data_IF_649530649653
#
_entry.id   IF_649530649653
#
_cell.length_a   1.000
_cell.length_b   1.000
_cell.length_c   1.000
_cell.angle_alpha   90.00
_cell.angle_beta   90.00
_cell.angle_gamma   90.00
#
_symmetry.space_group_name_H-M   'P 1'
#
loop_
_entity.id
_entity.type
_entity.pdbx_description
1 polymer ?
#
# COMPACT_ATOMS: atom_id res chain seq x y z
N UNK A 1 -4.09 5.09 -4.99
CA UNK A 1 -4.40 6.55 -4.41
C UNK A 1 -3.07 7.46 -5.01
N UNK A 2 -2.00 7.15 -5.41
CA UNK A 2 -1.08 8.19 -6.49
C UNK A 2 -1.77 7.98 -7.72
N UNK A 3 -2.24 7.11 -8.36
CA UNK A 3 -3.22 7.33 -9.45
C UNK A 3 -4.14 8.33 -9.37
N UNK A 4 -5.31 8.67 -8.15
CA UNK A 4 -6.34 9.31 -8.29
C UNK A 4 -5.21 10.74 -8.24
N UNK A 5 -4.68 10.97 -6.98
CA UNK A 5 -3.27 12.57 -6.92
C UNK A 5 -3.43 12.73 -8.24
N UNK A 6 -2.34 11.95 -9.11
CA UNK A 6 -1.78 12.27 -10.44
C UNK A 6 -2.82 12.57 -11.35
N UNK A 7 -3.85 11.92 -11.39
CA UNK A 7 -5.10 12.33 -12.51
C UNK A 7 -5.29 13.53 -12.17
N UNK A 8 -5.79 13.51 -10.81
CA UNK A 8 -6.86 15.03 -10.16
C UNK A 8 -5.36 16.39 -10.75
N UNK A 9 -4.36 16.14 -10.43
CA UNK A 9 -3.60 17.27 -10.57
C UNK A 9 -3.53 17.40 -12.27
N UNK A 10 -3.42 16.65 -12.95
CA UNK A 10 -3.26 16.97 -14.53
C UNK A 10 -4.65 17.38 -14.98
N UNK A 11 -5.27 16.73 -14.52
CA UNK A 11 -6.81 17.34 -14.93
C UNK A 11 -7.64 19.05 -14.92
N UNK A 12 -6.57 19.18 -13.73
CA UNK A 12 -6.74 20.69 -12.94
C UNK A 12 -5.76 21.48 -13.78
N UNK A 13 -4.67 21.35 -14.00
CA UNK A 13 -3.69 21.94 -14.81
C UNK A 13 -3.81 21.89 -15.90
N UNK A 14 -5.05 21.06 -16.82
CA UNK A 14 -5.52 21.21 -17.82
C UNK A 14 -6.88 22.02 -18.47
N UNK A 15 -7.33 22.53 -17.08
CA UNK A 15 -8.61 23.44 -16.81
C UNK A 15 -9.93 22.19 -17.37
N UNK A 16 -9.62 20.88 -16.89
CA UNK A 16 -10.80 20.23 -17.35
C UNK A 16 -11.90 20.36 -16.49
N UNK A 17 -13.23 20.05 -16.97
CA UNK A 17 -13.88 19.95 -15.21
C UNK A 17 -13.86 18.36 -15.21
N UNK A 18 -13.83 18.28 -13.13
CA UNK A 18 -13.83 17.16 -12.39
C UNK A 18 -15.25 16.77 -11.92
N UNK A 19 -15.89 16.39 -11.68
CA UNK A 19 -17.01 15.30 -10.50
C UNK A 19 -16.29 14.75 -9.94
N UNK A 20 -16.52 14.79 -8.50
CA UNK A 20 -16.41 13.97 -7.70
C UNK A 20 -17.33 13.40 -7.01
N UNK A 21 -16.76 12.05 -6.76
CA UNK A 21 -18.64 11.08 -6.06
C UNK A 21 -18.15 10.20 -5.23
N UNK A 22 -18.37 10.41 -4.48
CA UNK A 22 -17.97 9.86 -2.67
C UNK A 22 -19.39 8.91 -2.13
N UNK A 23 -18.88 8.11 -2.04
CA UNK A 23 -20.06 7.05 -0.47
C UNK A 23 -19.94 7.79 0.73
N UNK A 24 -21.27 8.28 0.73
CA UNK A 24 -21.25 9.04 2.53
C UNK A 24 -21.68 7.95 3.27
N UNK A 25 -22.77 7.25 3.02
CA UNK A 25 -22.54 6.00 4.06
C UNK A 25 -23.17 4.70 3.29
N UNK A 26 -22.99 3.01 4.13
CA UNK A 26 -22.99 2.45 3.73
C UNK A 26 -23.91 1.75 4.65
N UNK A 27 -24.79 0.12 4.53
CA UNK A 27 -25.39 -0.35 5.15
C UNK A 27 -25.50 -1.96 4.45
N UNK A 28 -25.92 -2.24 5.61
CA UNK A 28 -25.28 -4.05 5.08
C UNK A 28 -24.27 -4.52 4.19
N UNK A 29 -24.09 -5.54 3.53
CA UNK A 29 -22.92 -5.55 2.80
C UNK A 29 -23.01 -5.17 1.39
N UNK A 30 -21.73 -4.23 1.38
CA UNK A 30 -21.07 -3.40 -0.13
C UNK A 30 -20.02 -3.88 -0.63
N UNK A 31 -19.66 -2.96 -1.66
CA UNK A 31 -18.47 -3.14 -2.76
C UNK A 31 -17.36 -2.18 -1.98
N UNK A 32 -17.87 -1.36 -1.62
CA UNK A 32 -16.45 -0.36 -0.79
C UNK A 32 -17.21 -0.11 0.12
N UNK A 33 -16.33 0.61 1.29
CA UNK A 33 -16.59 1.38 2.23
C UNK A 33 -16.83 2.55 1.95
N UNK A 34 -17.76 3.25 3.53
CA UNK A 34 -17.73 4.69 3.70
C UNK A 34 -16.20 5.62 3.21
N UNK A 35 -16.73 6.79 2.40
CA UNK A 35 -15.74 7.74 2.51
C UNK A 35 -14.41 7.16 0.86
N UNK A 36 -15.03 5.86 0.25
CA UNK A 36 -14.46 5.77 -1.03
C UNK A 36 -14.67 6.62 -1.90
N UNK A 37 -14.13 7.03 -3.18
CA UNK A 37 -14.44 8.13 -3.95
C UNK A 37 -13.58 7.69 -5.45
N UNK A 38 -14.23 8.19 -5.70
CA UNK A 38 -13.87 8.63 -7.58
C UNK A 38 -13.82 9.76 -8.16
N UNK A 39 -12.94 10.17 -9.02
CA UNK A 39 -12.92 11.01 -9.42
C UNK A 39 -13.48 11.05 -11.18
N UNK A 40 -14.33 12.03 -11.73
CA UNK A 40 -15.51 11.61 -13.31
C UNK A 40 -14.54 12.83 -14.04
N UNK A 41 -14.40 12.69 -15.36
CA UNK A 41 -13.99 13.88 -16.43
C UNK A 41 -15.12 13.51 -17.53
N UNK A 42 -15.54 14.24 -18.76
CA UNK A 42 -16.21 14.20 -19.67
C UNK A 42 -15.64 13.02 -20.30
N UNK A 43 -14.08 12.42 -20.88
CA UNK A 43 -13.98 11.56 -21.21
C UNK A 43 -13.26 10.06 -19.75
N UNK A 44 -12.92 10.33 -19.01
CA UNK A 44 -11.78 9.41 -17.93
C UNK A 44 -12.48 9.38 -16.88
N UNK A 45 -11.85 8.67 -16.46
CA UNK A 45 -12.24 8.45 -14.56
C UNK A 45 -10.84 7.98 -13.44
N UNK A 46 -10.67 8.10 -12.12
CA UNK A 46 -10.46 8.02 -11.55
C UNK A 46 -10.45 7.31 -9.96
N UNK A 47 -9.70 6.51 -9.59
CA UNK A 47 -10.68 5.70 -8.75
C UNK A 47 -11.68 4.99 -8.50
N UNK A 48 -12.41 4.67 -7.56
CA UNK A 48 -13.82 3.74 -7.25
C UNK A 48 -14.60 3.47 -6.28
N UNK A 49 -15.74 3.35 -6.56
CA UNK A 49 -16.64 2.95 -5.49
C UNK A 49 -17.12 1.86 -5.85
N UNK A 50 -16.76 0.76 -6.27
CA UNK A 50 -16.83 -0.64 -5.93
C UNK A 50 -17.33 -1.24 -7.42
N UNK A 51 -17.10 -0.48 -8.33
CA UNK A 51 -17.39 -0.99 -10.20
C UNK A 51 -18.85 -1.39 -10.43
N UNK A 52 -19.16 -2.15 -11.18
CA UNK A 52 -20.34 -3.13 -11.92
C UNK A 52 -21.18 -1.90 -12.09
N UNK A 53 -22.49 -1.73 -11.79
CA UNK A 53 -23.70 -1.23 -12.18
C UNK A 53 -23.63 0.14 -11.27
N UNK A 54 -23.59 0.18 -10.10
CA UNK A 54 -23.39 1.35 -8.86
C UNK A 54 -22.23 2.59 -9.69
N UNK A 55 -21.27 1.83 -10.07
CA UNK A 55 -20.18 2.68 -10.70
C UNK A 55 -20.49 3.27 -12.03
N UNK A 56 -21.31 2.80 -12.64
CA UNK A 56 -21.45 2.62 -14.33
C UNK A 56 -22.41 4.01 -14.16
N UNK A 57 -23.50 4.27 -12.95
CA UNK A 57 -24.70 4.69 -13.13
C UNK A 57 -24.30 6.10 -12.60
N UNK A 58 -23.37 5.98 -11.51
CA UNK A 58 -22.76 6.98 -10.61
C UNK A 58 -21.74 8.39 -11.88
N UNK A 59 -21.29 7.60 -12.44
CA UNK A 59 -20.48 8.02 -14.29
C UNK A 59 -21.41 8.73 -14.98
N UNK A 60 -22.06 8.14 -15.36
CA UNK A 60 -23.04 9.09 -15.82
C UNK A 60 -23.52 9.80 -15.47
N UNK A 61 -24.38 10.04 -14.16
CA UNK A 61 -24.74 11.38 -13.51
C UNK A 61 -23.44 12.10 -12.96
N UNK A 62 -22.35 12.04 -12.92
CA UNK A 62 -21.96 12.77 -13.01
C UNK A 62 -21.27 13.56 -13.91
N UNK A 63 -20.80 12.63 -15.38
CA UNK A 63 -21.06 13.78 -16.89
C UNK A 63 -22.07 14.16 -16.89
N UNK A 64 -23.29 14.07 -16.75
CA UNK A 64 -24.54 14.70 -16.99
C UNK A 64 -24.60 15.96 -15.83
N UNK A 65 -24.09 16.17 -14.74
CA UNK A 65 -23.61 16.85 -13.87
C UNK A 65 -22.74 18.08 -14.42
N UNK A 66 -21.71 17.64 -14.93
CA UNK A 66 -20.33 18.15 -15.55
C UNK A 66 -21.46 18.96 -17.19
N UNK A 67 -21.94 18.39 -17.81
CA UNK A 67 -22.53 18.89 -19.12
C UNK A 67 -23.66 20.02 -18.72
N UNK A 68 -23.99 19.91 -17.76
CA UNK A 68 -25.39 20.62 -17.58
C UNK A 68 -24.91 21.87 -16.59
N UNK A 69 -23.95 22.29 -15.86
CA UNK A 69 -23.73 22.78 -14.87
C UNK A 69 -24.26 22.75 -12.97
N UNK A 70 -24.64 21.56 -13.12
CA UNK A 70 -26.01 21.13 -12.05
C UNK A 70 -25.64 21.67 -10.71
N UNK A 71 -26.10 21.39 -9.72
CA UNK A 71 -25.94 21.55 -8.38
C UNK A 71 -25.54 20.21 -8.00
N UNK A 72 -25.04 20.07 -6.72
CA UNK A 72 -24.47 18.37 -6.17
C UNK A 72 -26.00 18.03 -6.17
N UNK A 73 -25.66 16.71 -5.87
CA UNK A 73 -26.68 15.54 -5.93
C UNK A 73 -26.23 14.35 -4.92
N UNK A 74 -27.43 14.00 -4.26
CA UNK A 74 -27.29 12.52 -3.41
C UNK A 74 -28.36 11.55 -3.71
N UNK A 75 -27.87 10.46 -3.59
CA UNK A 75 -28.56 9.36 -4.18
C UNK A 75 -28.50 8.09 -3.23
N UNK A 76 -29.35 7.80 -2.75
CA UNK A 76 -29.37 6.25 -1.89
C UNK A 76 -30.05 5.29 -3.19
N UNK A 77 -28.87 4.50 -2.95
CA UNK A 77 -29.18 3.17 -3.76
C UNK A 77 -29.27 1.81 -3.00
N UNK A 78 -29.85 1.28 -3.43
CA UNK A 78 -30.42 0.26 -3.15
C UNK A 78 -29.11 -1.37 -4.22
N UNK A 79 -28.49 -2.06 -3.18
CA UNK A 79 -27.08 -2.96 -4.31
C UNK A 79 -27.99 -4.41 -4.14
N UNK A 80 -29.09 -4.51 -5.69
CA UNK A 80 -29.87 -5.90 -5.58
C UNK A 80 -29.53 -6.50 -6.97
N UNK A 81 -30.30 -7.57 -6.84
CA UNK A 81 -30.57 -8.40 -8.33
C UNK A 81 -31.00 -7.35 -9.35
N UNK A 82 -31.75 -6.56 -9.34
CA UNK A 82 -31.96 -5.65 -10.49
C UNK A 82 -30.88 -4.72 -10.85
N UNK A 83 -29.71 -4.57 -10.18
CA UNK A 83 -28.78 -3.92 -10.16
C UNK A 83 -27.73 -5.00 -11.35
N UNK A 84 -27.77 -6.46 -10.95
CA UNK A 84 -27.27 -6.79 -11.37
C UNK A 84 -25.97 -7.59 -10.32
N UNK A 85 -26.16 -7.08 -8.90
CA UNK A 85 -25.13 -7.22 -7.95
C UNK A 85 -26.05 -7.92 -6.79
N UNK A 86 -25.12 -8.82 -6.33
CA UNK A 86 -25.09 -9.91 -5.69
C UNK A 86 -25.14 -9.15 -3.45
N UNK A 87 -24.47 -8.17 -3.77
CA UNK A 87 -24.44 -7.20 -2.71
C UNK A 87 -25.61 -6.73 -2.03
N UNK A 88 -26.96 -7.31 -0.86
CA UNK A 88 -28.15 -6.93 -0.65
C UNK A 88 -28.24 -5.56 0.17
N UNK A 89 -27.27 -4.91 0.53
CA UNK A 89 -26.63 -3.41 0.86
C UNK A 89 -27.39 -2.64 0.22
N UNK A 90 -27.09 -1.22 0.92
CA UNK A 90 -27.33 -0.03 -0.13
C UNK A 90 -25.99 1.04 0.73
N UNK A 91 -25.74 1.83 -0.20
CA UNK A 91 -24.84 3.30 -0.22
C UNK A 91 -26.05 4.51 -0.63
N UNK A 92 -25.14 5.53 -0.14
CA UNK A 92 -25.59 6.61 0.16
C UNK A 92 -24.44 7.60 -0.51
N UNK A 93 -24.57 8.26 -2.33
CA UNK A 93 -23.46 8.38 -2.68
C UNK A 93 -23.99 10.17 -2.78
N UNK A 94 -22.86 10.98 -2.57
CA UNK A 94 -22.95 12.66 -3.20
C UNK A 94 -21.78 12.27 -4.45
N UNK A 95 -22.55 13.27 -5.31
CA UNK A 95 -22.16 13.78 -6.71
C UNK A 95 -21.65 15.19 -6.89
N UNK A 96 -20.64 15.44 -6.72
CA UNK A 96 -20.74 17.50 -7.06
C UNK A 96 -19.62 17.75 -7.77
N UNK A 97 -19.24 18.72 -8.56
CA UNK A 97 -18.19 19.62 -9.05
C UNK A 97 -17.34 19.35 -8.20
N UNK A 98 -16.03 19.00 -8.54
CA UNK A 98 -14.66 19.34 -7.78
C UNK A 98 -14.35 20.73 -8.40
N UNK A 99 -14.26 21.86 -6.88
CA UNK A 99 -13.64 22.91 -6.98
C UNK A 99 -12.25 22.82 -6.42
N UNK A 100 -11.39 23.76 -6.14
CA UNK A 100 -9.85 23.73 -6.04
C UNK A 100 -10.14 23.78 -3.93
N UNK A 101 -10.76 24.34 -2.81
CA UNK A 101 -11.34 23.22 -1.78
C UNK A 101 -11.38 21.86 -1.68
N UNK A 102 -11.79 21.56 -2.62
CA UNK A 102 -12.68 20.29 -2.64
C UNK A 102 -11.06 19.29 -2.65
N UNK A 103 -9.94 19.97 -3.86
CA UNK A 103 -9.08 19.38 -3.86
C UNK A 103 -8.14 19.51 -2.97
N UNK A 104 -7.69 20.59 -2.47
CA UNK A 104 -6.94 20.93 -1.18
C UNK A 104 -7.36 19.69 -0.25
N UNK A 105 -8.66 19.52 -0.24
CA UNK A 105 -9.05 18.48 1.25
C UNK A 105 -9.18 17.30 0.70
N UNK A 106 -9.29 16.75 -0.46
CA UNK A 106 -8.96 15.34 -0.74
C UNK A 106 -7.44 15.18 -0.53
N UNK A 107 -6.39 16.54 -1.35
CA UNK A 107 -5.10 16.10 -0.92
C UNK A 107 -4.63 15.53 0.03
N UNK A 108 -5.31 16.79 1.41
CA UNK A 108 -4.88 16.82 2.34
C UNK A 108 -5.49 14.89 3.23
N UNK A 109 -6.48 14.83 3.06
CA UNK A 109 -7.10 13.75 3.72
C UNK A 109 -6.42 12.28 3.28
N UNK A 110 -5.89 12.10 1.60
CA UNK A 110 -4.85 11.10 1.24
C UNK A 110 -3.40 11.33 1.59
N UNK A 111 -3.07 12.68 1.87
CA UNK A 111 -2.16 12.76 3.09
C UNK A 111 -1.79 12.30 3.70
N UNK A 112 -3.00 12.40 5.08
CA UNK A 112 -3.16 11.41 6.15
C UNK A 112 -3.41 10.53 5.88
N UNK A 113 -4.23 9.37 5.19
CA UNK A 113 -4.33 8.11 4.92
C UNK A 113 -2.88 7.75 4.97
N UNK A 114 -2.31 8.25 4.24
CA UNK A 114 -1.24 7.52 3.56
C UNK A 114 -0.02 7.81 4.96
N UNK A 115 -0.13 8.82 5.51
CA UNK A 115 1.21 8.77 6.87
C UNK A 115 0.68 8.02 8.01
N UNK A 116 -0.30 7.21 8.15
CA UNK A 116 -1.26 5.90 8.93
C UNK A 116 -0.49 4.95 8.35
N UNK A 117 -0.22 4.82 7.35
CA UNK A 117 0.56 3.29 6.80
C UNK A 117 1.64 3.10 7.12
N UNK A 118 2.03 2.25 7.57
CA UNK A 118 2.88 0.95 8.10
C UNK A 118 4.24 1.21 7.12
N UNK A 119 5.49 1.84 7.61
CA UNK A 119 6.63 2.00 7.09
C UNK A 119 6.88 0.19 7.19
N UNK A 120 7.66 -0.03 6.07
CA UNK A 120 8.29 -1.16 5.39
C UNK A 120 9.69 -0.56 4.74
N UNK A 121 11.27 -0.73 5.72
CA UNK A 121 12.29 -0.86 4.94
C UNK A 121 12.17 -2.06 4.14
N UNK A 122 12.92 -1.94 2.71
CA UNK A 122 13.38 -2.77 2.14
C UNK A 122 14.89 -2.54 1.49
N UNK A 123 15.55 -3.12 1.88
CA UNK A 123 17.08 -3.60 1.76
C UNK A 123 17.53 -4.25 0.47
N UNK A 124 17.85 -4.08 -0.33
CA UNK A 124 18.28 -4.66 -1.80
C UNK A 124 17.66 -4.14 -3.41
N UNK A 125 18.23 -3.89 -3.57
CA UNK A 125 17.88 -3.67 -5.38
C UNK A 125 18.15 -4.97 -6.68
N UNK A 126 18.33 -5.96 -5.95
CA UNK A 126 18.67 -6.97 -6.89
C UNK A 126 17.70 -7.97 -7.67
N UNK A 127 17.52 -8.75 -8.15
CA UNK A 127 15.99 -8.72 -9.15
C UNK A 127 14.57 -9.12 -8.34
N UNK A 128 15.10 -9.81 -7.11
CA UNK A 128 13.69 -10.05 -6.06
C UNK A 128 13.38 -8.70 -5.40
N UNK A 129 14.36 -7.88 -5.33
CA UNK A 129 14.25 -6.45 -4.85
C UNK A 129 13.22 -5.76 -5.64
N UNK A 130 13.60 -5.77 -6.71
CA UNK A 130 12.93 -5.03 -7.71
C UNK A 130 11.04 -5.49 -8.14
N UNK A 131 11.17 -6.77 -7.93
CA UNK A 131 10.02 -7.69 -8.08
C UNK A 131 9.12 -6.90 -7.24
N UNK A 132 9.55 -7.17 -5.42
CA UNK A 132 9.28 -6.75 -4.37
C UNK A 132 8.61 -5.64 -4.51
N UNK A 133 9.57 -4.69 -4.68
CA UNK A 133 8.65 -3.11 -5.22
C UNK A 133 7.57 -3.27 -5.83
N UNK A 134 7.86 -3.90 -7.26
CA UNK A 134 6.49 -3.58 -7.97
C UNK A 134 5.22 -4.17 -7.13
N UNK A 135 5.20 -5.59 -6.24
CA UNK A 135 4.49 -5.73 -5.76
C UNK A 135 3.65 -5.41 -4.60
N UNK A 136 4.77 -4.65 -3.69
CA UNK A 136 4.53 -4.17 -2.70
C UNK A 136 3.80 -2.43 -2.92
N UNK A 137 4.39 -1.78 -3.93
CA UNK A 137 3.73 -0.28 -4.41
C UNK A 137 2.43 -0.31 -4.32
N UNK A 138 1.59 -1.39 -4.78
CA UNK A 138 -0.07 -0.98 -4.70
C UNK A 138 -0.85 -0.76 -3.11
N UNK A 139 0.23 -1.45 -2.73
CA UNK A 139 -0.04 -1.91 -1.07
C UNK A 139 -0.07 -0.91 -0.01
N UNK A 140 -1.07 -0.52 1.29
CA UNK A 140 -1.16 0.38 1.47
C UNK A 140 0.12 0.40 2.83
N UNK A 141 1.07 0.61 2.34
CA UNK A 141 2.10 0.53 2.76
C UNK A 141 3.28 1.90 2.49
N UNK A 142 4.34 2.51 3.63
CA UNK A 142 5.20 3.73 3.00
C UNK A 142 6.50 2.71 2.68
N UNK A 143 6.78 2.29 2.04
CA UNK A 143 7.33 1.26 1.18
C UNK A 143 8.71 2.72 1.12
N UNK A 144 10.03 1.94 1.61
CA UNK A 144 10.99 2.70 1.71
C UNK A 144 12.05 1.85 1.08
N UNK A 145 12.85 1.66 -0.16
CA UNK A 145 13.68 1.01 -0.75
C UNK A 145 15.14 1.38 -0.96
N UNK A 146 15.72 0.44 0.10
CA UNK A 146 17.32 0.97 0.05
C UNK A 146 18.18 0.17 -0.62
N UNK A 147 19.31 0.78 -1.45
CA UNK A 147 20.99 -0.12 -1.89
C UNK A 147 21.58 1.08 -2.08
N UNK A 148 23.06 0.81 -2.22
CA UNK A 148 23.88 1.99 -2.20
C UNK A 148 24.17 1.78 -3.79
N UNK A 149 23.76 1.01 -4.16
CA UNK A 149 24.30 0.64 -6.29
C UNK A 149 22.85 1.37 -6.75
N UNK A 150 22.90 2.77 -7.31
CA UNK A 150 21.94 3.55 -8.12
C UNK A 150 21.09 2.64 -9.30
N UNK A 151 22.14 1.74 -9.92
CA UNK A 151 21.54 1.10 -11.49
C UNK A 151 20.70 -0.03 -10.74
N UNK A 152 20.71 -0.62 -9.90
CA UNK A 152 19.95 -1.74 -9.45
C UNK A 152 18.71 -1.43 -9.20
N UNK A 153 18.08 -0.61 -9.01
CA UNK A 153 16.39 0.26 -9.05
C UNK A 153 16.00 0.08 -9.67
N UNK A 154 16.54 0.17 -11.23
CA UNK A 154 15.98 0.40 -12.34
C UNK A 154 14.66 1.41 -12.38
N UNK A 155 13.40 1.22 -12.48
CA UNK A 155 12.36 1.90 -13.13
C UNK A 155 11.42 2.59 -11.11
N UNK A 156 11.92 3.00 -10.64
CA UNK A 156 11.22 2.78 -8.93
C UNK A 156 9.80 3.17 -9.50
N UNK A 157 8.68 2.24 -8.94
CA UNK A 157 7.80 2.32 -9.10
C UNK A 157 6.52 3.50 -8.44
N UNK A 158 5.91 4.46 -8.88
CA UNK A 158 4.70 5.43 -7.90
C UNK A 158 4.86 4.72 -6.73
N UNK A 159 5.02 6.28 -5.79
CA UNK A 159 4.73 5.95 -3.84
C UNK A 159 6.04 5.11 -3.39
N UNK A 160 6.89 4.70 -3.81
CA UNK A 160 8.33 3.98 -3.19
C UNK A 160 9.02 5.12 -3.08
N UNK A 161 9.29 5.16 -1.86
CA UNK A 161 10.88 6.29 -1.70
C UNK A 161 11.50 5.38 -1.60
N UNK A 162 12.43 5.42 -2.69
CA UNK A 162 14.31 4.98 -3.07
C UNK A 162 14.92 5.55 -2.57
N UNK A 163 16.07 5.05 -1.80
CA UNK A 163 16.98 5.94 -0.99
C UNK A 163 18.41 5.37 -1.38
N UNK A 164 19.36 5.65 -1.86
CA UNK A 164 20.68 5.31 -2.44
C UNK A 164 21.61 5.59 -1.69
N UNK A 165 21.91 4.64 -0.47
CA UNK A 165 22.82 5.18 0.50
C UNK A 165 23.17 3.90 0.95
N UNK A 166 24.57 3.99 1.39
CA UNK A 166 25.12 2.90 2.10
C UNK A 166 24.67 2.77 3.65
N UNK A 167 24.00 4.06 4.01
CA UNK A 167 23.95 3.71 5.88
C UNK A 167 22.78 2.84 5.85
N UNK A 168 22.58 1.93 6.37
CA UNK A 168 21.60 1.44 6.68
C UNK A 168 21.74 0.94 8.16
N UNK A 169 22.52 1.89 9.13
CA UNK A 169 22.46 1.97 10.26
C UNK A 169 21.26 3.34 10.36
N UNK A 170 21.55 4.15 10.05
CA UNK A 170 20.79 5.27 10.15
C UNK A 170 19.49 5.05 9.49
N UNK A 171 19.33 4.38 8.57
CA UNK A 171 17.95 3.70 8.06
C UNK A 171 17.39 2.97 9.53
N UNK A 172 18.27 1.81 9.75
CA UNK A 172 17.44 1.30 10.81
C UNK A 172 17.30 2.34 12.24
N UNK A 173 18.20 3.24 12.38
CA UNK A 173 17.77 3.76 13.70
C UNK A 173 16.74 4.67 13.55
N UNK A 174 16.21 5.53 12.47
CA UNK A 174 15.13 6.83 11.92
C UNK A 174 14.50 6.02 11.42
N UNK A 175 13.96 4.82 11.69
CA UNK A 175 12.77 4.17 11.25
C UNK A 175 11.57 3.70 12.29
N UNK A 176 10.60 4.53 12.10
CA UNK A 176 9.40 4.75 13.44
C UNK A 176 9.33 3.18 14.65
N UNK A 177 8.87 2.95 15.39
CA UNK A 177 8.32 1.27 15.77
C UNK A 177 7.64 1.18 15.01
N UNK A 178 7.24 -0.55 15.40
CA UNK A 178 6.25 -0.88 14.52
C UNK A 178 5.92 -1.01 12.97
N UNK A 179 7.68 -0.58 12.67
CA UNK A 179 7.77 -0.76 11.26
C UNK A 179 8.15 -2.42 11.04
N UNK A 180 8.45 -2.60 9.38
CA UNK A 180 8.83 -3.78 8.84
C UNK A 180 10.11 -3.47 8.76
N UNK A 181 11.23 -4.56 8.81
CA UNK A 181 12.39 -4.87 7.86
C UNK A 181 11.97 -6.12 7.10
N UNK A 182 12.62 -5.76 5.78
CA UNK A 182 12.94 -7.03 5.06
C UNK A 182 14.23 -7.02 3.92
N UNK A 183 15.19 -7.81 4.59
CA UNK A 183 16.50 -8.14 3.85
C UNK A 183 16.90 -8.82 2.93
N UNK A 184 17.25 -8.46 1.64
CA UNK A 184 18.09 -8.96 0.62
C UNK A 184 19.04 -8.62 -0.19
N UNK A 185 20.20 -8.05 0.53
CA UNK A 185 21.17 -7.87 -0.27
C UNK A 185 22.11 -8.67 -0.61
N UNK A 186 22.75 -8.44 -1.57
CA UNK A 186 23.87 -9.26 -2.09
C UNK A 186 24.70 -9.83 -1.15
N UNK A 187 25.19 -9.44 0.38
CA UNK A 187 26.16 -10.02 0.98
C UNK A 187 25.55 -10.79 2.11
N UNK A 188 25.92 -11.75 2.54
CA UNK A 188 25.29 -12.50 3.58
C UNK A 188 25.85 -12.00 4.84
N UNK A 189 27.17 -10.88 4.81
CA UNK A 189 27.65 -10.43 5.74
C UNK A 189 26.49 -9.23 6.63
N UNK A 190 26.16 -8.61 5.34
CA UNK A 190 25.69 -7.33 5.35
C UNK A 190 23.90 -7.77 6.07
N UNK A 191 23.69 -8.68 5.39
CA UNK A 191 22.22 -8.88 5.74
C UNK A 191 22.32 -9.57 6.97
N UNK A 192 23.93 -10.14 7.87
CA UNK A 192 23.44 -10.22 8.79
C UNK A 192 23.71 -8.77 10.15
N UNK A 193 24.64 -8.29 10.19
CA UNK A 193 24.36 -6.89 10.39
C UNK A 193 22.88 -5.73 10.44
N UNK A 194 22.54 -6.00 9.47
CA UNK A 194 20.91 -5.14 9.11
C UNK A 194 19.70 -6.28 9.98
N UNK A 195 20.05 -7.12 9.86
CA UNK A 195 19.01 -8.23 10.61
C UNK A 195 19.38 -8.24 12.31
N UNK A 196 20.72 -7.86 12.50
CA UNK A 196 21.10 -8.08 13.97
C UNK A 196 20.28 -6.65 14.82
N UNK A 197 20.72 -5.99 14.06
CA UNK A 197 20.77 -4.56 14.24
C UNK A 197 18.84 -4.58 14.49
N UNK A 198 18.67 -4.81 13.44
CA UNK A 198 16.86 -4.82 13.81
C UNK A 198 16.39 -5.83 14.66
N UNK A 199 16.71 -6.91 15.05
CA UNK A 199 16.59 -7.75 16.22
C UNK A 199 17.02 -7.13 17.46
N UNK A 200 18.06 -6.49 17.65
CA UNK A 200 18.63 -5.74 18.78
C UNK A 200 17.62 -4.95 19.09
N UNK A 201 17.40 -3.83 18.36
CA UNK A 201 16.47 -2.78 18.82
C UNK A 201 14.98 -3.13 19.06
N UNK A 202 14.70 -4.21 18.86
CA UNK A 202 13.20 -4.79 18.96
C UNK A 202 11.94 -4.14 18.98
N UNK A 203 11.78 -3.66 18.45
CA UNK A 203 10.50 -2.50 18.55
C UNK A 203 9.82 -2.15 17.14
N UNK A 204 10.36 -3.77 16.26
CA UNK A 204 9.62 -4.22 14.45
C UNK A 204 9.09 -4.60 14.78
N UNK A 205 7.43 -4.74 14.04
CA UNK A 205 6.43 -5.44 13.84
C UNK A 205 7.08 -6.86 13.40
N UNK A 206 7.77 -6.73 11.79
CA UNK A 206 8.55 -7.45 11.00
C UNK A 206 10.56 -7.23 10.70
N UNK A 207 10.26 -8.56 10.85
CA UNK A 207 11.97 -8.39 10.64
C UNK A 207 12.12 -10.02 9.29
N UNK A 208 12.38 -9.78 8.38
CA UNK A 208 12.53 -10.99 7.32
C UNK A 208 13.84 -10.26 6.52
N UNK A 209 14.16 -12.27 6.74
CA UNK A 209 15.39 -12.13 6.03
C UNK A 209 15.15 -13.05 4.99
N UNK A 210 15.32 -12.63 3.53
CA UNK A 210 15.74 -14.12 2.24
C UNK A 210 16.68 -14.59 2.23
N UNK A 211 16.50 -15.98 2.51
CA UNK A 211 17.65 -16.98 2.41
C UNK A 211 16.65 -18.66 2.59
N UNK A 212 17.25 -19.86 3.34
CA UNK A 212 17.05 -20.77 3.75
C UNK A 212 16.94 -21.70 4.70
N UNK A 213 16.58 -22.24 5.29
CA UNK A 213 16.41 -23.01 6.72
C UNK A 213 17.90 -22.71 7.04
N UNK A 214 19.18 -23.05 6.21
CA UNK A 214 20.34 -23.66 6.86
C UNK A 214 20.81 -22.00 6.95
N UNK A 215 20.59 -21.00 6.17
CA UNK A 215 20.80 -19.94 6.34
C UNK A 215 20.29 -19.10 7.52
N UNK A 216 19.17 -19.45 8.06
CA UNK A 216 18.16 -19.49 9.52
C UNK A 216 19.48 -19.28 9.75
N UNK A 217 19.57 -20.91 10.61
CA UNK A 217 20.21 -21.93 11.45
C UNK A 217 21.71 -21.13 11.82
N UNK A 218 21.99 -20.68 10.66
CA UNK A 218 23.82 -20.38 10.75
C UNK A 218 23.37 -18.66 11.13
N UNK A 219 22.45 -17.76 11.53
CA UNK A 219 22.47 -16.50 11.23
C UNK A 219 21.83 -16.37 12.90
N UNK A 220 20.76 -17.91 13.48
CA UNK A 220 20.55 -17.61 14.89
C UNK A 220 21.59 -17.93 15.68
N UNK A 221 22.98 -19.35 15.33
CA UNK A 221 23.98 -19.25 16.12
C UNK A 221 24.75 -18.03 16.12
N UNK A 222 25.16 -17.14 15.12
CA UNK A 222 26.02 -16.15 14.75
C UNK A 222 25.05 -15.04 15.65
N UNK A 223 23.81 -15.16 15.94
CA UNK A 223 23.34 -13.97 17.03
C UNK A 223 23.49 -14.54 18.80
N UNK A 224 22.78 -15.64 18.73
CA UNK A 224 23.53 -16.41 20.11
C UNK A 224 24.87 -15.63 20.55
N UNK A 225 25.47 -15.83 19.53
CA UNK A 225 27.47 -15.85 20.05
C UNK A 225 27.39 -14.13 20.28
N UNK A 226 26.34 -13.40 19.93
CA UNK A 226 26.73 -12.11 19.82
C UNK A 226 25.95 -11.93 21.09
N UNK A 227 24.99 -12.49 21.70
CA UNK A 227 24.69 -12.83 23.37
C UNK A 227 23.45 -11.50 23.02
N UNK A 228 22.31 -11.75 21.69
CA UNK A 228 20.79 -11.26 21.33
C UNK A 228 20.13 -12.65 22.27
N UNK A 229 18.90 -11.84 22.99
CA UNK A 229 18.36 -12.65 23.94
C UNK A 229 17.41 -14.07 22.42
N UNK A 230 16.91 -15.19 22.67
CA UNK A 230 15.95 -15.89 22.07
C UNK A 230 15.04 -15.45 21.82
N UNK A 231 14.17 -14.76 22.81
CA UNK A 231 12.94 -14.18 22.20
C UNK A 231 13.07 -13.17 20.69
N UNK A 232 14.12 -12.46 20.65
CA UNK A 232 14.38 -11.74 20.21
C UNK A 232 14.81 -12.20 18.64
N UNK A 233 15.65 -13.38 18.49
CA UNK A 233 16.13 -14.45 17.43
C UNK A 233 14.79 -15.09 16.90
N UNK A 234 13.96 -15.79 18.09
CA UNK A 234 12.30 -16.04 17.57
C UNK A 234 11.45 -15.63 16.29
N UNK A 235 11.70 -13.94 16.69
CA UNK A 235 11.17 -13.10 15.70
C UNK A 235 11.40 -12.81 14.59
N UNK A 236 12.38 -13.29 14.07
CA UNK A 236 13.27 -13.66 13.04
C UNK A 236 12.58 -14.59 11.64
N UNK A 237 11.58 -13.88 10.89
CA UNK A 237 11.41 -14.76 9.25
C UNK A 237 12.01 -14.91 8.84
N UNK A 238 13.02 -16.14 8.25
CA UNK A 238 13.64 -16.45 7.16
C UNK A 238 13.34 -18.28 7.30
N UNK A 239 12.68 -18.57 6.16
CA UNK A 239 12.91 -18.05 5.06
C UNK A 239 11.61 -17.19 4.58
N UNK A 240 12.16 -15.77 4.43
CA UNK A 240 10.44 -14.84 3.86
C UNK A 240 9.46 -15.67 2.82
N UNK A 241 8.55 -15.77 3.00
CA UNK A 241 7.25 -15.99 2.18
C UNK A 241 7.22 -17.81 2.10
N UNK A 242 8.07 -18.30 3.14
CA UNK A 242 7.94 -19.98 3.34
C UNK A 242 6.24 -20.44 2.91
N UNK A 243 5.87 -20.52 1.71
CA UNK A 243 4.22 -21.30 2.17
C UNK A 243 4.31 -22.65 1.19
N UNK A 244 5.74 -23.29 1.26
CA UNK A 244 5.85 -24.70 0.53
C UNK A 244 5.79 -24.47 -0.91
N UNK A 245 5.93 -23.75 -2.08
CA UNK A 245 6.19 -23.58 -2.95
C UNK A 245 7.45 -23.29 -3.41
N UNK A 246 8.13 -23.90 -4.07
CA UNK A 246 9.41 -24.00 -4.58
C UNK A 246 10.47 -23.64 -5.78
N UNK A 247 8.99 -22.34 -6.15
CA UNK A 247 9.55 -21.96 -7.30
C UNK A 247 10.55 -20.43 -7.08
N UNK A 248 11.78 -20.47 -7.55
CA UNK A 248 12.61 -19.32 -7.25
C UNK A 248 12.72 -17.99 -8.72
N UNK A 249 11.40 -17.83 -8.84
CA UNK A 249 11.50 -16.97 -9.92
C UNK A 249 10.83 -15.27 -9.50
N UNK A 250 11.57 -14.41 -8.95
CA UNK A 250 11.46 -13.07 -8.75
C UNK A 250 10.20 -12.85 -8.09
N UNK A 251 9.49 -12.84 -9.25
CA UNK A 251 7.78 -12.45 -9.46
C UNK A 251 7.05 -13.35 -8.37
N UNK A 252 7.34 -14.97 -8.11
CA UNK A 252 6.75 -16.03 -7.55
C UNK A 252 7.20 -15.61 -6.15
N UNK A 253 8.52 -15.18 -5.64
CA UNK A 253 9.13 -15.23 -4.65
C UNK A 253 8.71 -13.55 -3.56
N UNK A 254 7.67 -12.95 -4.64
CA UNK A 254 7.73 -11.10 -4.36
C UNK A 254 5.81 -11.75 -3.84
N UNK A 255 5.17 -12.26 -4.49
CA UNK A 255 3.81 -12.68 -4.27
C UNK A 255 4.22 -13.52 -2.94
N UNK A 256 4.86 -14.39 -2.68
CA UNK A 256 4.58 -14.81 -1.36
C UNK A 256 4.75 -14.17 -0.34
N UNK A 257 5.69 -12.97 -0.45
CA UNK A 257 6.24 -12.27 0.44
C UNK A 257 5.12 -11.49 0.75
N UNK A 258 5.14 -10.32 -0.62
CA UNK A 258 3.88 -9.49 -0.41
C UNK A 258 2.63 -9.86 0.76
N UNK A 259 1.84 -11.39 0.48
CA UNK A 259 1.07 -11.83 0.94
C UNK A 259 1.39 -12.18 2.56
N UNK A 260 2.57 -12.53 2.62
CA UNK A 260 2.84 -12.14 3.99
C UNK A 260 3.32 -11.24 4.95
N UNK A 261 3.83 -10.20 4.00
CA UNK A 261 3.55 -8.81 4.49
C UNK A 261 2.50 -7.95 4.89
N UNK A 262 1.49 -8.41 3.96
CA UNK A 262 -0.21 -8.24 4.23
C UNK A 262 -0.51 -9.01 5.46
N UNK A 263 0.01 -9.80 5.54
CA UNK A 263 -1.06 -10.45 6.80
C UNK A 263 -0.21 -9.91 8.20
N UNK A 264 0.91 -9.81 8.36
CA UNK A 264 1.59 -9.19 9.49
C UNK A 264 1.58 -7.84 9.75
N UNK A 265 1.54 -6.78 8.46
CA UNK A 265 1.60 -5.53 9.19
C UNK A 265 0.20 -4.89 8.99
N UNK A 266 -0.65 -5.57 8.02
CA UNK A 266 -1.82 -4.94 7.78
C UNK A 266 -3.29 -5.40 8.56
N UNK A 267 -2.60 -6.59 8.94
CA UNK A 267 -3.67 -7.45 10.20
C UNK A 267 -3.78 -6.33 10.93
N UNK A 268 -5.37 -6.57 11.80
CA UNK A 268 -5.44 -5.31 12.94
C UNK A 268 -5.12 -4.03 12.79
N UNK A 269 -4.95 -3.30 11.62
CA UNK A 269 -5.05 -1.76 11.27
C UNK A 269 -6.91 -1.62 10.96
N UNK A 270 -7.72 -0.48 11.43
CA UNK A 270 -8.77 -0.22 10.87
C UNK A 270 -8.57 0.45 9.62
N UNK A 271 -9.25 -0.42 8.14
CA UNK A 271 -9.88 -0.22 7.67
C UNK A 271 -10.08 1.68 7.27
N UNK A 272 -9.20 2.60 6.41
CA UNK A 272 -9.83 4.08 7.28
C UNK A 272 -11.63 4.31 6.48
N UNK A 273 -12.26 4.41 7.31
CA UNK A 273 -13.60 4.12 7.41
C UNK A 273 -14.48 3.66 8.42
N UNK A 274 -13.35 2.64 8.68
CA UNK A 274 -14.36 2.44 9.46
C UNK A 274 -14.25 2.28 11.44
N UNK A 275 -15.03 3.43 11.62
CA UNK A 275 -15.15 3.71 13.27
C UNK A 275 -15.11 5.32 13.33
N UNK A 276 -15.85 6.01 12.85
CA UNK A 276 -16.44 6.95 13.54
C UNK A 276 -17.78 7.12 14.18
#
# INVERSE_FOLDING_TARGET
MDEIISAMRHWLADGQPVAHVRILSTRGSTPREEGAFMLVTPSAQAGTIGGGRLEWDCVADARMLLATDGPAVERDIVLGPDMGQCCGGAVRVRIERADPPLFDMLTREIAAVRAAWPPLLLFGAGHVGRALARALAPLPLRLVWIDPRCEEFGVVPDGVEARITADWEGAIAAAPPDAGVLVLTPSHALDALIVGAALERGDFRYVGLIGSKTKRRRFESGFRALGLPEERIATLVCPVGDRGIRDKRPEIIAALVAAEIVETLLQDRPVPGEGA
#
